data_IF_415822549139
#
_entry.id   IF_415822549139
#
_cell.length_a   1.000
_cell.length_b   1.000
_cell.length_c   1.000
_cell.angle_alpha   90.00
_cell.angle_beta   90.00
_cell.angle_gamma   90.00
#
_symmetry.space_group_name_H-M   'P 1'
#
loop_
_entity.id
_entity.type
_entity.pdbx_description
1 polymer ?
#
# COMPACT_ATOMS: atom_id res chain seq x y z
N UNK A 1 12.93 -4.69 -7.70
CA UNK A 1 12.38 -4.49 -9.14
C UNK A 1 12.91 -3.97 -10.38
N UNK A 2 12.50 -4.43 -11.38
CA UNK A 2 13.60 -3.79 -12.76
C UNK A 2 13.71 -2.16 -12.88
N UNK A 3 15.23 -1.96 -13.11
CA UNK A 3 15.58 -0.61 -13.39
C UNK A 3 14.48 0.53 -14.54
N UNK A 4 13.85 -0.51 -15.68
CA UNK A 4 13.41 -0.28 -16.70
C UNK A 4 11.72 0.23 -16.11
N UNK A 5 11.30 -0.13 -14.77
CA UNK A 5 9.90 -0.39 -14.39
C UNK A 5 9.84 1.12 -13.15
N UNK A 6 11.18 1.52 -12.85
CA UNK A 6 11.23 2.43 -12.40
C UNK A 6 10.98 3.52 -12.97
N UNK A 7 11.81 3.51 -13.83
CA UNK A 7 11.64 4.39 -15.02
C UNK A 7 10.40 4.98 -15.79
N UNK A 8 10.04 3.81 -15.93
CA UNK A 8 8.72 4.29 -16.80
C UNK A 8 7.83 4.85 -15.42
N UNK A 9 7.26 4.46 -14.55
CA UNK A 9 6.65 5.03 -13.78
C UNK A 9 7.16 6.12 -12.91
N UNK A 10 7.88 6.66 -13.18
CA UNK A 10 8.60 7.96 -13.17
C UNK A 10 8.16 8.68 -14.05
N UNK A 11 8.08 8.29 -15.22
CA UNK A 11 7.66 9.10 -16.44
C UNK A 11 6.55 9.13 -16.55
N UNK A 12 5.43 8.69 -15.89
CA UNK A 12 3.76 8.63 -15.66
C UNK A 12 3.39 9.99 -14.75
N UNK A 13 4.47 9.80 -13.84
CA UNK A 13 4.49 11.23 -12.70
C UNK A 13 4.29 12.37 -13.52
N UNK A 14 5.50 12.53 -14.79
CA UNK A 14 5.02 13.68 -15.68
C UNK A 14 4.00 14.59 -15.54
N UNK A 15 3.13 13.51 -15.71
CA UNK A 15 1.33 13.86 -15.89
C UNK A 15 0.66 13.05 -14.76
N UNK A 16 -0.72 13.41 -14.41
CA UNK A 16 -1.24 12.70 -13.61
C UNK A 16 -1.64 11.21 -13.68
N UNK A 17 -1.36 10.29 -13.22
CA UNK A 17 -1.49 9.03 -13.27
C UNK A 17 -3.26 8.91 -13.08
N UNK A 18 -3.95 7.71 -14.15
CA UNK A 18 -5.42 7.94 -13.48
C UNK A 18 -5.61 7.34 -12.39
N UNK A 19 -4.56 6.99 -11.87
CA UNK A 19 -4.92 5.85 -10.47
C UNK A 19 -4.78 6.96 -9.42
N UNK A 20 -4.06 8.26 -9.55
CA UNK A 20 -3.87 9.09 -8.91
C UNK A 20 -5.24 9.96 -8.76
N UNK A 21 -6.01 9.81 -7.85
CA UNK A 21 -7.59 10.16 -7.72
C UNK A 21 -7.55 11.09 -6.85
N UNK A 22 -6.54 11.45 -6.32
CA UNK A 22 -6.48 12.79 -5.22
C UNK A 22 -7.51 12.23 -4.25
N UNK A 23 -8.47 11.45 -3.91
CA UNK A 23 -9.40 11.16 -2.93
C UNK A 23 -8.80 9.71 -2.58
N UNK A 24 -8.63 9.82 -1.25
CA UNK A 24 -8.19 8.41 -0.39
C UNK A 24 -9.73 7.34 -0.80
N UNK A 25 -9.91 6.13 -0.39
CA UNK A 25 -10.50 5.38 -0.82
C UNK A 25 -11.77 5.08 0.35
N UNK A 26 -13.29 4.97 0.37
CA UNK A 26 -14.25 4.62 1.32
C UNK A 26 -13.36 3.95 2.75
N UNK A 27 -12.75 2.73 1.93
CA UNK A 27 -12.39 1.42 2.80
C UNK A 27 -11.40 2.25 3.98
N UNK A 28 -10.28 2.96 3.60
CA UNK A 28 -9.79 3.83 4.33
C UNK A 28 -10.24 4.78 5.65
N UNK A 29 -11.38 5.28 5.31
CA UNK A 29 -11.98 6.17 6.39
C UNK A 29 -12.63 5.13 7.16
N UNK A 30 -13.31 4.30 6.70
CA UNK A 30 -14.04 3.36 7.98
C UNK A 30 -12.79 2.48 8.92
N UNK A 31 -12.00 2.24 8.22
CA UNK A 31 -10.75 1.60 9.05
C UNK A 31 -10.20 2.66 10.25
N UNK A 32 -9.95 4.35 9.91
CA UNK A 32 -9.64 5.30 10.22
C UNK A 32 -10.78 5.56 11.51
N UNK A 33 -12.06 5.13 11.39
CA UNK A 33 -12.98 5.67 11.52
C UNK A 33 -13.50 4.88 13.32
N UNK A 34 -12.97 3.27 13.20
CA UNK A 34 -12.79 1.85 13.64
C UNK A 34 -11.78 1.92 14.81
N UNK A 35 -10.62 2.85 14.56
CA UNK A 35 -9.48 2.22 15.08
C UNK A 35 -8.60 3.76 15.34
N UNK A 36 -8.01 3.44 16.94
CA UNK A 36 -7.42 4.74 17.40
C UNK A 36 -5.85 5.10 16.55
N UNK A 37 -5.85 6.65 16.50
CA UNK A 37 -4.50 6.35 15.48
C UNK A 37 -3.18 6.28 16.09
N UNK A 38 -2.16 5.07 15.40
CA UNK A 38 -0.96 5.00 15.83
C UNK A 38 -0.18 5.34 14.79
N UNK A 39 1.06 4.15 14.52
CA UNK A 39 1.84 4.17 13.44
C UNK A 39 1.80 3.84 11.77
N UNK A 40 1.42 4.47 11.07
CA UNK A 40 0.42 3.95 9.74
C UNK A 40 2.06 3.98 8.43
N UNK A 41 2.27 2.97 7.81
CA UNK A 41 3.08 2.76 6.92
C UNK A 41 2.33 2.82 5.53
N UNK A 42 2.04 3.56 4.35
CA UNK A 42 1.48 3.86 3.16
C UNK A 42 2.52 3.02 1.94
N UNK A 43 2.25 1.83 1.89
CA UNK A 43 2.85 0.82 0.85
C UNK A 43 3.15 1.34 -1.13
N UNK A 44 3.80 2.54 -1.52
CA UNK A 44 3.45 2.61 -2.57
C UNK A 44 2.32 4.18 -2.91
N UNK A 45 3.11 4.91 -1.91
CA UNK A 45 2.06 5.96 -1.32
C UNK A 45 1.99 7.31 -2.32
N UNK A 46 2.69 7.00 -3.68
CA UNK A 46 2.12 7.98 -4.75
C UNK A 46 2.76 9.33 -3.99
N UNK A 47 1.40 10.11 -4.68
CA UNK A 47 1.43 11.72 -4.70
C UNK A 47 0.97 12.13 -3.43
N UNK A 48 0.64 10.97 -2.11
CA UNK A 48 0.52 11.51 -0.72
C UNK A 48 -0.90 11.28 -0.43
N UNK A 49 -2.10 11.33 -1.13
CA UNK A 49 -2.96 11.24 -0.83
C UNK A 49 -3.35 10.57 0.58
N UNK A 50 -3.48 9.37 0.45
CA UNK A 50 -3.75 9.02 1.81
C UNK A 50 -2.60 8.87 3.01
N UNK A 51 -1.65 9.16 2.48
CA UNK A 51 -0.37 9.51 3.52
C UNK A 51 -1.17 11.10 4.25
N UNK A 52 -2.04 12.30 3.45
CA UNK A 52 -2.46 13.21 4.02
C UNK A 52 -3.42 12.69 4.69
N UNK A 53 -4.71 12.02 4.22
CA UNK A 53 -5.75 11.24 5.25
C UNK A 53 -5.56 10.99 6.31
N UNK A 54 -4.29 10.22 6.36
CA UNK A 54 -4.12 9.57 7.21
C UNK A 54 -3.95 10.56 8.28
N UNK A 55 -2.66 11.52 8.38
CA UNK A 55 -2.22 12.34 9.26
C UNK A 55 -3.33 13.59 9.46
N UNK A 56 -4.19 13.66 8.58
CA UNK A 56 -5.25 14.69 9.29
C UNK A 56 -6.12 13.51 10.33
N UNK A 57 -5.99 12.47 10.63
CA UNK A 57 -7.00 11.95 11.25
C UNK A 57 -5.79 11.37 12.79
N UNK A 58 -4.45 12.14 12.92
CA UNK A 58 -3.82 12.03 13.81
C UNK A 58 -2.63 10.91 14.02
N UNK A 59 -2.89 10.23 12.55
CA UNK A 59 -1.71 9.08 12.50
C UNK A 59 -0.42 9.83 12.25
N UNK A 60 0.37 9.16 13.03
CA UNK A 60 2.23 9.01 12.64
C UNK A 60 2.52 8.61 11.26
N UNK A 61 2.50 8.81 10.20
CA UNK A 61 2.48 8.18 8.67
C UNK A 61 4.01 8.56 8.40
N UNK A 62 4.15 7.48 7.88
CA UNK A 62 5.58 6.91 6.95
C UNK A 62 5.10 6.53 5.66
N UNK A 63 5.49 7.19 4.45
CA UNK A 63 4.96 6.64 2.93
C UNK A 63 6.01 6.32 2.31
N UNK A 64 6.38 5.36 1.18
CA UNK A 64 7.64 4.40 0.41
C UNK A 64 6.77 4.93 -1.08
N UNK A 65 7.47 5.21 -1.78
CA UNK A 65 7.37 4.61 -3.28
C UNK A 65 8.72 5.15 -3.91
N UNK A 66 8.39 4.02 -4.81
CA UNK A 66 9.89 3.99 -5.68
C UNK A 66 9.90 5.07 -6.59
N UNK A 67 9.02 5.25 -7.22
CA UNK A 67 9.60 7.13 -7.99
C UNK A 67 9.35 8.38 -7.49
N UNK A 68 10.81 8.97 -7.39
CA UNK A 68 11.50 10.14 -6.79
C UNK A 68 10.39 11.36 -7.29
N UNK A 69 9.71 11.11 -8.77
CA UNK A 69 8.80 12.28 -8.76
C UNK A 69 7.40 12.52 -8.14
N UNK A 70 7.20 11.32 -7.62
CA UNK A 70 5.90 10.90 -6.70
C UNK A 70 5.85 11.36 -5.23
N UNK A 71 7.25 10.83 -5.04
CA UNK A 71 7.86 11.18 -3.62
C UNK A 71 7.88 12.61 -3.31
N UNK A 72 8.58 13.36 -4.16
CA UNK A 72 8.69 14.66 -4.57
C UNK A 72 7.55 15.95 -4.33
N UNK A 73 6.50 15.05 -4.84
CA UNK A 73 5.27 15.52 -4.98
C UNK A 73 4.44 15.33 -3.62
N UNK A 74 4.20 14.01 -3.16
CA UNK A 74 3.75 14.07 -1.82
C UNK A 74 4.75 15.04 -0.72
N UNK A 75 6.06 15.23 -0.83
CA UNK A 75 6.46 16.01 0.18
C UNK A 75 5.62 17.63 0.23
N UNK A 76 5.54 17.90 -1.06
CA UNK A 76 4.82 19.32 -1.43
C UNK A 76 3.58 19.52 -1.05
N UNK A 77 2.34 18.38 -1.55
CA UNK A 77 1.12 18.34 -0.58
C UNK A 77 1.15 18.25 1.00
N UNK A 78 1.86 17.52 1.36
CA UNK A 78 1.82 17.23 3.19
C UNK A 78 2.20 18.11 3.52
N UNK A 79 3.20 19.40 2.88
CA UNK A 79 3.49 20.75 3.61
C UNK A 79 1.91 21.46 2.75
N UNK A 80 1.59 21.62 1.78
CA UNK A 80 0.54 22.45 1.67
C UNK A 80 -0.78 21.91 2.65
N UNK A 81 -0.96 20.86 2.58
CA UNK A 81 -1.95 20.27 3.53
C UNK A 81 -1.47 20.70 5.38
N UNK A 82 -0.54 21.16 5.79
CA UNK A 82 0.08 21.51 6.89
C UNK A 82 -0.03 20.49 7.40
N UNK A 83 0.21 19.15 7.10
CA UNK A 83 0.35 18.37 7.52
C UNK A 83 2.21 17.58 7.70
N UNK A 84 2.56 16.47 8.84
CA UNK A 84 4.00 16.24 8.83
C UNK A 84 3.52 14.41 8.38
N UNK A 85 5.06 14.15 7.64
CA UNK A 85 4.93 12.63 7.73
C UNK A 85 6.12 12.36 6.85
N UNK A 86 6.90 11.41 7.41
CA UNK A 86 8.39 10.78 6.75
C UNK A 86 7.45 10.23 5.40
N UNK A 87 8.54 10.31 4.27
CA UNK A 87 8.33 10.22 3.04
C UNK A 87 9.76 10.13 2.23
N UNK A 88 9.80 8.52 1.79
CA UNK A 88 10.57 7.91 1.60
C UNK A 88 11.12 7.46 -0.13
N UNK A 89 11.71 7.59 -0.71
CA UNK A 89 12.26 6.99 -2.10
C UNK A 89 12.93 5.75 -2.02
N UNK A 90 12.09 4.46 -2.09
CA UNK A 90 12.71 2.90 -1.91
C UNK A 90 11.42 2.34 -2.44
N UNK A 91 12.10 1.09 -2.67
CA UNK A 91 10.70 -0.35 -3.21
C UNK A 91 10.58 -1.04 -2.18
N UNK A 92 9.15 -1.28 -2.15
CA UNK A 92 8.16 -2.12 -1.52
C UNK A 92 9.09 -3.15 -1.24
N UNK A 93 9.65 -3.89 -1.88
CA UNK A 93 10.17 -4.96 -1.74
C UNK A 93 11.96 -4.83 -0.36
N UNK A 94 12.52 -3.87 -1.05
CA UNK A 94 13.43 -3.76 -0.13
C UNK A 94 13.56 -2.53 0.84
N UNK A 95 13.39 -2.52 2.30
CA UNK A 95 12.92 -1.51 3.12
C UNK A 95 13.52 -1.79 4.51
N UNK A 96 14.87 -2.72 4.28
CA UNK A 96 15.96 -2.93 5.33
C UNK A 96 16.43 -1.92 6.27
N UNK A 97 15.83 -0.50 5.98
CA UNK A 97 16.54 0.55 6.52
C UNK A 97 15.19 1.16 7.15
N UNK A 98 13.77 0.88 6.97
CA UNK A 98 13.09 1.12 7.85
C UNK A 98 12.77 0.56 8.69
N UNK A 99 12.37 1.10 9.93
CA UNK A 99 12.31 0.74 11.49
C UNK A 99 10.69 0.73 11.73
N UNK A 100 10.35 -0.10 11.96
CA UNK A 100 8.91 -0.63 12.68
C UNK A 100 8.73 -0.76 14.38
N UNK A 101 7.90 -0.88 14.45
CA UNK A 101 6.48 -1.76 14.43
C UNK A 101 5.59 -0.19 13.88
N UNK A 102 4.70 -0.72 12.86
CA UNK A 102 3.13 -0.13 12.45
C UNK A 102 2.27 -0.34 12.71
N UNK A 103 1.50 0.10 13.39
CA UNK A 103 0.01 -0.27 13.72
C UNK A 103 -0.92 -0.67 12.37
N UNK A 104 -0.74 -0.17 11.27
CA UNK A 104 -1.29 0.22 10.58
C UNK A 104 -0.12 0.04 9.06
N UNK A 105 -0.21 -1.01 8.03
CA UNK A 105 0.69 -0.87 6.88
C UNK A 105 -0.52 -1.19 5.40
N UNK A 106 -0.77 0.09 4.90
CA UNK A 106 -1.85 0.09 3.39
C UNK A 106 -0.96 -0.64 2.53
N UNK A 107 -1.72 -0.86 1.75
CA UNK A 107 -1.11 -1.09 0.37
C UNK A 107 -2.53 -1.23 -0.63
N UNK A 108 -2.50 0.07 -1.38
CA UNK A 108 -3.25 0.20 -2.55
C UNK A 108 -3.02 0.24 -4.16
N UNK A 109 -2.30 -1.19 -4.60
CA UNK A 109 -2.22 -1.90 -5.56
C UNK A 109 -0.96 -1.79 -5.90
N UNK A 110 -0.33 -2.18 -5.05
CA UNK A 110 1.54 -2.37 -5.33
C UNK A 110 1.71 -3.46 -5.27
N UNK A 111 1.12 -4.42 -4.18
CA UNK A 111 1.42 -6.31 -3.68
C UNK A 111 1.03 -6.90 -5.47
N UNK A 112 -0.09 -6.66 -5.55
CA UNK A 112 -0.94 -7.47 -7.26
C UNK A 112 0.27 -7.23 -8.16
N UNK A 113 1.16 -6.16 -8.33
CA UNK A 113 1.71 -6.12 -9.76
C UNK A 113 3.17 -6.25 -9.43
N UNK A 114 3.88 -7.44 -7.98
CA UNK A 114 4.61 -8.42 -7.82
C UNK A 114 5.25 -9.56 -8.41
N UNK A 115 6.36 -9.43 -8.77
CA UNK A 115 6.65 -10.99 -9.28
C UNK A 115 6.50 -11.93 -8.00
N UNK A 116 6.85 -13.33 -7.98
CA UNK A 116 6.47 -14.19 -7.06
C UNK A 116 8.01 -14.11 -6.04
N UNK A 117 9.11 -13.86 -6.40
CA UNK A 117 10.00 -13.98 -6.05
C UNK A 117 10.22 -12.64 -5.09
N UNK A 118 9.46 -11.39 -5.55
CA UNK A 118 9.44 -9.97 -5.01
C UNK A 118 7.96 -10.36 -3.79
N UNK A 119 7.45 -11.11 -4.18
CA UNK A 119 6.30 -11.54 -3.31
C UNK A 119 6.46 -11.49 -1.68
N UNK A 120 7.77 -13.02 -1.81
CA UNK A 120 8.52 -13.31 -1.02
C UNK A 120 9.19 -11.93 -0.05
N UNK A 121 9.57 -11.29 -0.84
CA UNK A 121 10.89 -10.13 -0.10
C UNK A 121 9.65 -9.18 0.67
N UNK A 122 8.74 -8.99 0.21
CA UNK A 122 7.49 -8.14 0.68
C UNK A 122 6.74 -8.67 1.64
N UNK A 123 6.43 -10.28 1.58
CA UNK A 123 6.26 -10.90 3.29
C UNK A 123 7.01 -10.77 4.33
N UNK A 124 8.39 -10.85 4.43
CA UNK A 124 9.38 -10.87 4.60
C UNK A 124 9.40 -9.17 5.81
N UNK A 125 8.99 -8.26 4.70
CA UNK A 125 9.09 -7.29 4.84
C UNK A 125 7.93 -6.67 6.06
N UNK A 126 6.93 -6.99 5.79
CA UNK A 126 5.68 -7.34 6.45
C UNK A 126 5.15 -7.90 7.45
N UNK A 127 6.15 -9.21 7.97
CA UNK A 127 5.85 -9.57 8.98
C UNK A 127 6.77 -8.66 9.88
N UNK A 128 7.98 -7.97 9.22
CA UNK A 128 8.91 -7.25 10.24
C UNK A 128 8.60 -6.11 10.89
N UNK A 129 7.78 -5.58 9.92
CA UNK A 129 7.55 -4.11 9.90
C UNK A 129 5.96 -3.96 10.57
N UNK A 130 4.92 -4.42 10.38
CA UNK A 130 3.56 -5.00 11.11
C UNK A 130 3.68 -5.47 12.44
N UNK A 131 3.13 -4.61 13.41
CA UNK A 131 3.27 -4.56 14.59
C UNK A 131 2.28 -5.95 15.24
N UNK A 132 2.92 -6.74 16.16
CA UNK A 132 1.67 -7.65 16.54
C UNK A 132 0.64 -6.55 17.54
N UNK A 133 -0.78 -7.39 16.73
CA UNK A 133 -1.66 -6.80 17.15
C UNK A 133 -2.30 -5.14 16.11
N UNK A 134 -1.62 -4.90 15.20
CA UNK A 134 -1.53 -4.55 13.46
C UNK A 134 -2.22 -4.91 12.77
N UNK A 135 -2.47 -3.92 11.86
CA UNK A 135 -3.51 -4.39 10.44
C UNK A 135 -2.68 -3.95 9.28
N UNK A 136 -2.84 -5.42 8.57
CA UNK A 136 -2.66 -4.45 6.99
C UNK A 136 -3.97 -4.33 6.27
N UNK A 137 -4.12 -3.66 5.73
CA UNK A 137 -5.28 -3.13 4.76
C UNK A 137 -4.67 -2.84 3.58
N UNK A 138 -5.09 -3.68 2.26
CA UNK A 138 -4.88 -3.87 0.97
C UNK A 138 -5.61 -3.89 0.06
N UNK A 139 -5.45 -3.82 -1.29
CA UNK A 139 -6.29 -3.47 -2.32
C UNK A 139 -6.33 -3.95 -3.90
N UNK A 140 -6.30 -4.89 -4.36
CA UNK A 140 -5.66 -5.41 -5.50
C UNK A 140 -6.77 -6.01 -6.12
N UNK A 141 -6.50 -6.26 -7.55
CA UNK A 141 -7.30 -7.09 -8.27
C UNK A 141 -7.20 -8.41 -8.32
N UNK A 142 -8.11 -9.00 -8.72
CA UNK A 142 -7.98 -10.94 -8.49
C UNK A 142 -8.14 -11.26 -9.83
N UNK A 143 -7.08 -12.11 -9.91
CA UNK A 143 -6.57 -12.67 -11.11
C UNK A 143 -6.95 -14.67 -10.79
N UNK A 144 -7.82 -14.84 -12.16
CA UNK A 144 -8.19 -16.26 -12.25
C UNK A 144 -7.47 -17.05 -13.14
N UNK A 145 -7.62 -18.47 -12.15
CA UNK A 145 -6.61 -19.24 -13.16
C UNK A 145 -6.22 -19.33 -14.53
N UNK A 146 -4.84 -18.90 -14.85
CA UNK A 146 -4.63 -18.75 -16.25
C UNK A 146 -5.33 -17.84 -16.39
N UNK A 147 -5.09 -16.77 -16.25
CA UNK A 147 -5.05 -15.13 -16.67
C UNK A 147 -4.13 -14.87 -16.74
N UNK A 148 -3.85 -13.82 -17.86
CA UNK A 148 -2.63 -13.10 -17.69
C UNK A 148 -2.47 -11.86 -17.23
N UNK A 149 -1.90 -11.39 -17.39
CA UNK A 149 -1.33 -9.84 -16.48
C UNK A 149 -1.06 -9.75 -14.89
N UNK A 150 -1.23 -8.47 -14.67
CA UNK A 150 -1.04 -8.58 -12.96
C UNK A 150 -2.62 -8.46 -12.19
N UNK A 151 -2.56 -8.88 -11.04
CA UNK A 151 -3.20 -10.18 -9.99
C UNK A 151 -2.42 -10.70 -8.81
N UNK A 152 -3.59 -10.91 -7.71
CA UNK A 152 -4.05 -11.34 -6.65
C UNK A 152 -4.15 -12.64 -7.47
N UNK A 153 -3.24 -14.02 -7.22
CA UNK A 153 -3.33 -15.28 -7.28
C UNK A 153 -3.76 -15.78 -6.09
N UNK A 154 -4.12 -17.00 -5.72
CA UNK A 154 -4.76 -17.42 -4.60
C UNK A 154 -3.79 -18.04 -3.68
N UNK A 155 -2.28 -18.11 -4.41
CA UNK A 155 -1.43 -18.70 -3.64
C UNK A 155 -0.74 -17.57 -2.91
N UNK A 156 -0.88 -16.11 -3.35
CA UNK A 156 -0.40 -14.82 -2.57
C UNK A 156 -1.34 -14.68 -1.50
N UNK A 157 -2.57 -15.44 -1.72
CA UNK A 157 -3.42 -14.73 -0.35
C UNK A 157 -3.13 -15.75 0.77
N UNK A 158 -2.78 -17.27 0.19
CA UNK A 158 -2.38 -18.10 1.09
C UNK A 158 -1.51 -17.78 1.51
N UNK A 159 -0.37 -17.35 0.97
CA UNK A 159 1.07 -16.96 1.55
C UNK A 159 0.63 -16.11 2.65
N UNK A 160 -0.18 -14.78 2.50
CA UNK A 160 -0.19 -14.04 3.19
C UNK A 160 -0.94 -14.25 4.78
N UNK A 161 -2.60 -15.17 4.14
CA UNK A 161 -3.15 -15.76 5.64
C UNK A 161 -2.03 -17.06 6.34
N UNK A 162 -1.03 -17.28 5.90
CA UNK A 162 -0.14 -18.16 6.89
C UNK A 162 0.37 -17.17 7.68
N UNK A 163 0.62 -15.96 7.73
CA UNK A 163 1.28 -14.89 8.44
C UNK A 163 0.28 -14.05 9.41
N UNK A 164 -0.75 -13.93 8.56
CA UNK A 164 -1.93 -12.93 9.35
C UNK A 164 -3.45 -13.64 9.06
N UNK A 165 -4.32 -12.97 9.91
CA UNK A 165 -5.84 -13.68 9.41
C UNK A 165 -6.67 -12.40 9.52
N UNK A 166 -6.95 -13.21 8.14
CA UNK A 166 -8.34 -12.14 7.69
C UNK A 166 -9.64 -11.85 8.23
N UNK A 167 -9.81 -10.64 8.43
CA UNK A 167 -10.44 -10.08 9.26
C UNK A 167 -11.82 -9.26 8.84
N UNK A 168 -11.37 -8.97 7.74
CA UNK A 168 -12.82 -8.44 6.29
C UNK A 168 -12.39 -8.64 5.03
N UNK A 169 -13.42 -8.97 4.08
CA UNK A 169 -12.74 -8.84 2.91
C UNK A 169 -14.45 -8.46 2.01
N UNK A 170 -13.96 -7.48 1.09
CA UNK A 170 -14.80 -7.13 0.26
C UNK A 170 -14.83 -7.17 -0.93
N UNK A 171 -15.22 -8.28 -1.89
CA UNK A 171 -15.42 -8.41 -3.70
C UNK A 171 -16.35 -7.36 -4.04
N UNK A 172 -15.31 -6.95 -5.30
CA UNK A 172 -16.13 -6.07 -5.87
C UNK A 172 -15.57 -5.52 -7.37
N UNK A 173 -15.69 -5.00 -8.66
CA UNK A 173 -15.12 -4.56 -9.44
C UNK A 173 -13.95 -3.30 -9.49
N UNK A 174 -12.64 -3.23 -9.96
CA UNK A 174 -12.46 -1.99 -10.34
C UNK A 174 -12.14 -1.85 -11.52
N UNK A 175 -11.35 -0.73 -11.82
CA UNK A 175 -11.25 -0.23 -13.59
C UNK A 175 -11.60 -1.87 -14.58
N UNK A 176 -11.97 -1.32 -15.35
CA UNK A 176 -12.17 -1.88 -16.79
C UNK A 176 -13.05 -3.21 -16.06
N UNK A 177 -13.84 -2.98 -15.53
CA UNK A 177 -14.66 -4.33 -14.72
C UNK A 177 -13.83 -6.11 -14.36
N UNK A 178 -12.25 -5.54 -13.74
CA UNK A 178 -11.55 -6.61 -13.38
C UNK A 178 -12.28 -6.60 -12.00
N UNK A 179 -12.42 -8.45 -11.20
CA UNK A 179 -12.52 -8.66 -10.22
C UNK A 179 -11.34 -7.68 -9.11
N UNK A 180 -12.02 -7.40 -7.85
CA UNK A 180 -11.17 -6.74 -6.86
C UNK A 180 -11.72 -6.99 -5.46
N UNK A 181 -10.46 -6.67 -4.78
CA UNK A 181 -11.00 -6.61 -3.55
C UNK A 181 -10.28 -5.95 -2.58
N UNK A 182 -10.54 -5.40 -1.13
CA UNK A 182 -10.58 -5.15 -0.25
C UNK A 182 -10.21 -5.85 0.57
N UNK A 183 -9.16 -6.08 1.17
CA UNK A 183 -8.83 -7.33 1.97
C UNK A 183 -8.29 -6.25 3.53
N UNK A 184 -8.81 -6.86 5.09
CA UNK A 184 -7.81 -6.28 6.00
C UNK A 184 -7.95 -7.51 6.70
N UNK A 185 -6.40 -7.30 6.97
CA UNK A 185 -5.97 -8.61 7.84
C UNK A 185 -5.43 -7.93 8.89
N UNK A 186 -5.64 -8.88 9.89
CA UNK A 186 -4.69 -8.76 11.37
C UNK A 186 -3.30 -9.91 11.76
N UNK A 187 -2.60 -8.99 12.34
CA UNK A 187 -1.56 -10.28 12.78
C UNK A 187 -2.18 -10.30 14.57
N UNK A 188 -2.15 -11.40 14.57
CA UNK A 188 -1.87 -11.83 16.26
C UNK A 188 -0.73 -11.62 16.84
N UNK A 189 -1.04 -11.43 18.51
CA UNK A 189 0.60 -10.59 19.19
C UNK A 189 0.64 -12.31 19.32
#
# INVERSE_FOLDING_TARGET
MSYFRRLFFNLWYLHKPHWDTGISPPELFEFIEQHPPGRALDLGCGTGTNVITMAQHGWQVTGVDFAARAVRKARKRVEEAGEQAELYVNDVIDLADLTGPFDLILDLGCFHGLSQDEVVRYILNLERLLAPGGYFLMYGFIKGLGESGTGLEQMDLDALSALLEVVDRKDGTGRGLRPSAWITYFRRE
#
